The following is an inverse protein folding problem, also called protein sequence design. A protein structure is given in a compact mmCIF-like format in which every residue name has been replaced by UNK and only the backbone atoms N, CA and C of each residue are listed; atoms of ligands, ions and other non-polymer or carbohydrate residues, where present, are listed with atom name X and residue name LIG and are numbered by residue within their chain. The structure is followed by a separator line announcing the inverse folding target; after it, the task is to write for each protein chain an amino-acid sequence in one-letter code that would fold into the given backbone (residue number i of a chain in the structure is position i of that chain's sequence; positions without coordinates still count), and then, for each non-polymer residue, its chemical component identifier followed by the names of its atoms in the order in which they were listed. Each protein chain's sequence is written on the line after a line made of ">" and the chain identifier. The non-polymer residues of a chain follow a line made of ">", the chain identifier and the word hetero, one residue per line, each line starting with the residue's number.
data_IF_389613866413
#
_entry.id   IF_389613866413
#
_cell.length_a   1.000
_cell.length_b   1.000
_cell.length_c   1.000
_cell.angle_alpha   90.00
_cell.angle_beta   90.00
_cell.angle_gamma   90.00
#
_symmetry.space_group_name_H-M   'P 1'
#
loop_
_entity.id
_entity.type
_entity.pdbx_description
1 polymer ?
#
# COMPACT_ATOMS: atom_id res chain seq x y z
N UNK A 1 -27.59 2.45 -10.59
CA UNK A 1 -27.10 1.44 -9.31
C UNK A 1 -25.96 3.05 -8.77
N UNK A 2 -26.60 3.92 -7.86
CA UNK A 2 -25.53 4.95 -7.72
C UNK A 2 -24.64 4.49 -6.55
N UNK A 3 -23.05 4.38 -7.02
CA UNK A 3 -22.19 3.73 -6.45
C UNK A 3 -21.71 5.26 -5.67
N UNK A 4 -22.18 5.59 -4.45
CA UNK A 4 -21.55 6.72 -3.62
C UNK A 4 -20.52 5.87 -3.17
N UNK A 5 -19.37 6.06 -3.89
CA UNK A 5 -18.04 5.48 -3.24
C UNK A 5 -17.04 6.84 -3.34
N UNK A 6 -17.26 7.82 -2.15
CA UNK A 6 -16.17 8.87 -1.89
C UNK A 6 -15.62 7.95 -1.40
N UNK A 7 -14.85 7.11 -1.89
CA UNK A 7 -13.36 6.35 -1.77
C UNK A 7 -12.61 7.33 -1.24
N UNK A 8 -12.69 7.74 -0.20
CA UNK A 8 -11.18 8.59 0.69
C UNK A 8 -9.98 7.58 0.61
N UNK A 9 -9.07 8.16 -0.64
CA UNK A 9 -7.97 7.75 -1.04
C UNK A 9 -7.03 7.69 0.62
N UNK A 10 -6.57 6.51 0.99
CA UNK A 10 -5.72 6.61 2.00
C UNK A 10 -4.11 5.81 1.58
N UNK A 11 -3.14 6.38 2.48
CA UNK A 11 -2.61 5.91 1.98
C UNK A 11 -1.63 4.58 2.91
N UNK A 12 -1.43 3.19 2.37
CA UNK A 12 -1.09 1.89 3.10
C UNK A 12 0.35 2.09 3.24
N UNK A 13 1.25 1.43 4.17
CA UNK A 13 2.46 1.50 4.37
C UNK A 13 2.14 -0.08 4.09
N UNK A 14 3.42 -0.87 3.92
CA UNK A 14 3.66 -1.92 3.69
C UNK A 14 5.26 -1.65 3.62
N UNK A 15 5.64 -3.00 4.60
CA UNK A 15 7.43 -3.70 4.72
C UNK A 15 7.35 -4.40 3.39
N UNK A 16 8.64 -3.81 2.39
CA UNK A 16 8.42 -4.67 0.97
C UNK A 16 10.11 -5.10 1.15
N UNK A 17 10.16 -6.60 0.12
CA UNK A 17 11.41 -6.95 0.10
C UNK A 17 11.53 -6.79 -1.80
N UNK A 18 12.44 -6.21 -2.16
CA UNK A 18 12.61 -6.57 -4.02
C UNK A 18 12.78 -7.62 -4.03
N UNK A 19 11.67 -7.92 -5.01
CA UNK A 19 12.14 -9.33 -5.82
C UNK A 19 13.29 -9.79 -6.41
N UNK A 20 13.91 -8.62 -7.17
CA UNK A 20 15.13 -8.83 -8.20
C UNK A 20 16.26 -8.86 -7.16
N UNK A 21 15.90 -8.49 -6.25
CA UNK A 21 17.24 -8.46 -5.41
C UNK A 21 17.48 -9.52 -4.34
N UNK A 22 17.47 -10.86 -4.62
CA UNK A 22 17.72 -11.39 -3.38
C UNK A 22 18.66 -11.44 -2.66
N UNK A 23 19.57 -10.72 -2.76
CA UNK A 23 21.11 -10.57 -2.20
C UNK A 23 20.72 -9.12 -1.01
N UNK A 24 19.86 -8.16 -1.73
CA UNK A 24 19.14 -6.79 -0.57
C UNK A 24 18.44 -7.89 0.05
N UNK A 25 18.41 -8.43 1.53
CA UNK A 25 17.36 -8.37 2.07
C UNK A 25 16.79 -7.01 3.41
N UNK A 26 17.62 -5.91 2.76
CA UNK A 26 17.02 -4.66 3.63
C UNK A 26 15.38 -4.57 3.22
N UNK A 27 14.63 -5.06 4.00
CA UNK A 27 13.09 -4.37 3.34
C UNK A 27 13.03 -2.95 3.59
N UNK A 28 12.26 -1.96 2.47
CA UNK A 28 12.11 -0.89 2.10
C UNK A 28 10.55 -0.57 3.06
N UNK A 29 10.42 0.44 3.02
CA UNK A 29 8.88 0.82 3.45
C UNK A 29 8.40 1.65 2.55
N UNK A 30 6.83 0.87 1.84
CA UNK A 30 6.48 1.32 1.02
C UNK A 30 5.28 2.04 1.40
N UNK A 31 4.97 3.45 0.64
CA UNK A 31 3.74 4.47 1.02
C UNK A 31 3.11 4.37 -0.74
N UNK A 32 1.82 3.66 -0.64
CA UNK A 32 0.86 3.56 -1.56
C UNK A 32 -0.32 4.35 -1.04
N UNK A 33 -0.68 4.96 -1.91
CA UNK A 33 -1.71 5.81 -1.51
C UNK A 33 -3.25 4.90 -2.99
N UNK A 34 -4.17 4.78 -2.08
CA UNK A 34 -5.24 4.00 -3.10
C UNK A 34 -6.66 3.47 -2.24
N UNK A 35 -7.65 3.50 -2.81
CA UNK A 35 -8.91 3.55 -2.42
C UNK A 35 -8.97 2.52 -2.00
N UNK A 36 -8.48 0.97 -1.55
CA UNK A 36 -8.24 -0.02 -0.72
C UNK A 36 -7.12 -0.89 -0.68
N UNK A 37 -6.91 -1.56 0.36
CA UNK A 37 -5.59 -2.31 0.38
C UNK A 37 -5.20 -3.09 -0.47
N UNK A 38 -6.00 -3.82 -1.40
CA UNK A 38 -6.34 -4.77 -2.60
C UNK A 38 -5.53 -3.67 -3.55
N UNK A 39 -6.08 -3.14 -3.77
CA UNK A 39 -5.55 -2.08 -5.11
C UNK A 39 -4.19 -1.60 -4.86
N UNK A 40 -3.59 -1.36 -3.60
CA UNK A 40 -2.37 -0.73 -3.33
C UNK A 40 -1.31 -1.85 -2.79
N UNK A 41 -1.85 -3.43 -2.81
CA UNK A 41 -1.00 -4.46 -2.96
C UNK A 41 -0.85 -4.84 -4.50
N UNK A 42 -2.19 -4.80 -5.18
CA UNK A 42 -1.59 -5.20 -6.81
C UNK A 42 -0.90 -4.35 -7.17
N UNK A 43 -0.26 -3.49 -6.93
CA UNK A 43 0.20 -2.49 -7.74
C UNK A 43 1.57 -2.64 -7.50
N UNK A 44 2.20 -2.96 -6.15
CA UNK A 44 3.38 -3.18 -5.85
C UNK A 44 3.97 -5.04 -5.96
N UNK A 45 2.73 -6.07 -5.63
CA UNK A 45 3.14 -7.08 -5.47
C UNK A 45 3.97 -7.94 -6.67
N UNK A 46 3.93 -7.51 -7.66
CA UNK A 46 4.92 -7.59 -9.02
C UNK A 46 6.36 -7.82 -8.63
N UNK A 47 6.61 -6.60 -7.90
CA UNK A 47 8.17 -6.09 -7.73
C UNK A 47 8.42 -6.82 -6.21
N UNK A 48 7.55 -6.45 -5.39
CA UNK A 48 7.96 -6.67 -3.68
C UNK A 48 7.16 -7.73 -3.33
N UNK A 49 7.91 -8.68 -2.16
CA UNK A 49 6.94 -9.57 -1.46
C UNK A 49 6.66 -8.20 -0.13
N UNK A 50 5.05 -8.00 0.31
CA UNK A 50 4.83 -7.30 0.86
C UNK A 50 4.49 -7.84 1.88
N UNK A 51 4.82 -7.49 3.04
CA UNK A 51 4.18 -7.29 4.72
C UNK A 51 3.18 -6.26 4.76
N UNK A 52 2.25 -6.29 5.78
CA UNK A 52 1.32 -5.16 5.92
C UNK A 52 1.72 -4.61 7.24
N UNK A 53 2.07 -2.93 7.07
CA UNK A 53 2.27 -2.62 8.08
C UNK A 53 1.62 -1.20 8.63
N UNK A 54 0.21 -0.30 8.01
CA UNK A 54 -0.49 -0.46 8.54
C UNK A 54 -1.15 0.78 7.67
N UNK A 55 -2.03 1.54 7.67
CA UNK A 55 -2.89 2.74 6.45
C UNK A 55 -2.56 3.73 7.83
N UNK A 56 -2.61 4.74 6.99
CA UNK A 56 -2.47 6.34 7.23
C UNK A 56 -3.82 6.69 6.71
N UNK A 57 -4.42 7.40 7.61
CA UNK A 57 -5.91 8.12 7.06
C UNK A 57 -5.22 9.56 6.76
N UNK A 58 -5.46 10.08 5.67
CA UNK A 58 -5.59 11.01 5.63
C UNK A 58 -6.70 12.12 6.28
N UNK A 59 -6.63 11.92 7.59
CA UNK A 59 -7.41 12.66 8.49
C UNK A 59 -7.54 14.26 7.92
N UNK A 60 -8.42 14.80 7.37
CA UNK A 60 -9.18 15.48 8.03
C UNK A 60 -9.77 15.59 9.88
N UNK A 61 -8.38 16.33 10.64
CA UNK A 61 -8.59 16.38 11.87
C UNK A 61 -9.85 16.60 11.88
N UNK A 62 -11.28 16.07 12.83
CA UNK A 62 -12.63 16.67 13.76
C UNK A 62 -11.44 17.64 14.63
#
# INVERSE_FOLDING_TARGET
>A
MAINAHSRLKTFIFAAVERSNLKSSRPVMLHITAATERLARQSASRQYVLSFAGVIQNGEAL
#
